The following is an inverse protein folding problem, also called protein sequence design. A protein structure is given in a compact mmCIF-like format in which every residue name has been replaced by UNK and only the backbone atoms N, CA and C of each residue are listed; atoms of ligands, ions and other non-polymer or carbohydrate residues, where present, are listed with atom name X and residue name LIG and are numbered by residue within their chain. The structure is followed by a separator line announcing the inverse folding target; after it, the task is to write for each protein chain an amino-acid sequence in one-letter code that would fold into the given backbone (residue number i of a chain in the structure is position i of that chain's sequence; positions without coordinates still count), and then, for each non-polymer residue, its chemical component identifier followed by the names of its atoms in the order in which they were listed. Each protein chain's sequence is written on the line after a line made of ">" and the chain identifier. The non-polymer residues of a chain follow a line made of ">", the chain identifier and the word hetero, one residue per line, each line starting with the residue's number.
data_IF_144613513488
#
_entry.id   IF_144613513488
#
_cell.length_a   1.000
_cell.length_b   1.000
_cell.length_c   1.000
_cell.angle_alpha   90.00
_cell.angle_beta   90.00
_cell.angle_gamma   90.00
#
_symmetry.space_group_name_H-M   'P 1'
#
loop_
_entity.id
_entity.type
_entity.pdbx_description
1 polymer ?
#
# COMPACT_ATOMS: atom_id res chain seq x y z
N UNK A 1 -6.65 56.10 22.47
CA UNK A 1 -5.86 54.86 22.43
C UNK A 1 -6.42 54.45 20.26
N UNK A 2 -5.55 55.16 19.73
CA UNK A 2 -5.45 54.57 18.39
C UNK A 2 -4.65 55.22 17.20
N UNK A 3 -3.61 53.82 16.92
CA UNK A 3 -3.10 54.73 15.25
C UNK A 3 -2.28 55.59 15.28
N UNK A 4 -0.60 55.64 14.57
CA UNK A 4 -0.66 56.26 13.38
C UNK A 4 0.18 54.47 12.61
N UNK A 5 0.68 55.11 11.05
CA UNK A 5 1.61 54.62 10.19
C UNK A 5 0.86 54.22 9.23
N UNK A 6 0.91 55.27 8.00
CA UNK A 6 1.89 55.46 7.65
C UNK A 6 2.85 54.53 6.11
N UNK A 7 2.49 54.51 5.40
CA UNK A 7 3.31 54.73 4.21
C UNK A 7 4.42 53.80 3.50
N UNK A 8 4.84 54.00 2.59
CA UNK A 8 4.50 53.57 0.80
C UNK A 8 6.02 52.79 0.37
N UNK A 9 5.81 52.60 -0.69
CA UNK A 9 6.78 52.52 -2.02
C UNK A 9 8.22 52.27 -2.30
N UNK A 10 8.83 50.96 -2.23
CA UNK A 10 9.83 50.76 -3.78
C UNK A 10 11.30 51.67 -3.76
N UNK A 11 12.39 51.03 -3.64
CA UNK A 11 13.08 50.84 -5.06
C UNK A 11 14.18 49.97 -4.46
N UNK A 12 14.87 49.01 -5.78
CA UNK A 12 15.67 49.13 -6.96
C UNK A 12 17.10 48.80 -6.77
N UNK A 13 17.62 47.58 -7.88
CA UNK A 13 18.75 47.54 -7.46
C UNK A 13 20.08 48.18 -8.40
N UNK A 14 21.46 48.30 -7.47
CA UNK A 14 22.61 47.77 -8.43
C UNK A 14 23.66 47.01 -7.75
N UNK A 15 24.82 46.15 -8.28
CA UNK A 15 25.11 46.17 -9.73
C UNK A 15 26.85 45.89 -9.91
N UNK A 16 27.37 45.11 -10.48
CA UNK A 16 28.47 44.57 -11.28
C UNK A 16 29.60 44.26 -10.08
N UNK A 17 30.80 43.46 -10.74
CA UNK A 17 31.44 42.57 -11.55
C UNK A 17 32.20 41.73 -11.19
N UNK A 18 32.79 41.07 -12.27
CA UNK A 18 34.35 40.29 -12.64
C UNK A 18 34.10 39.31 -11.49
N UNK A 19 34.69 38.23 -11.87
CA UNK A 19 35.74 37.00 -12.54
C UNK A 19 37.35 37.04 -11.99
N UNK A 20 37.31 35.65 -12.02
CA UNK A 20 38.84 35.08 -12.02
C UNK A 20 38.46 33.16 -12.33
N UNK A 21 39.19 33.06 -13.07
CA UNK A 21 39.43 31.74 -13.26
C UNK A 21 40.67 30.50 -12.79
N UNK A 22 40.32 29.25 -11.99
CA UNK A 22 41.62 28.75 -11.93
C UNK A 22 41.15 27.25 -12.18
N UNK A 23 41.77 26.73 -13.16
CA UNK A 23 42.10 25.27 -13.79
C UNK A 23 42.40 24.40 -12.61
N UNK A 24 41.83 23.09 -12.06
CA UNK A 24 42.91 22.36 -11.98
C UNK A 24 41.93 21.15 -12.27
N UNK A 25 43.18 19.53 -12.18
CA UNK A 25 42.71 18.70 -12.91
C UNK A 25 42.79 17.27 -11.98
N UNK A 26 41.38 17.61 -11.64
CA UNK A 26 41.11 16.06 -10.62
C UNK A 26 41.16 15.24 -11.27
N UNK A 27 41.71 13.82 -11.61
CA UNK A 27 41.15 12.75 -12.45
C UNK A 27 39.61 12.08 -11.87
N UNK A 28 38.85 12.19 -12.14
CA UNK A 28 37.76 11.55 -12.03
C UNK A 28 37.50 9.62 -12.29
N UNK A 29 38.47 9.24 -11.44
CA UNK A 29 37.82 8.06 -11.42
C UNK A 29 36.58 7.42 -10.43
N UNK A 30 35.30 7.73 -11.65
CA UNK A 30 34.35 7.27 -10.84
C UNK A 30 34.30 5.97 -10.89
N UNK A 31 34.30 5.38 -9.54
CA UNK A 31 34.32 4.15 -9.03
C UNK A 31 32.97 3.80 -9.03
N UNK A 32 32.29 3.04 -9.61
CA UNK A 32 31.08 2.53 -10.13
C UNK A 32 29.79 2.36 -8.44
N UNK A 33 29.18 3.19 -8.46
CA UNK A 33 28.33 2.73 -7.28
C UNK A 33 27.58 1.89 -7.37
N UNK A 34 27.82 0.66 -6.75
CA UNK A 34 27.65 -0.59 -6.30
C UNK A 34 25.87 -0.32 -6.31
N UNK A 35 25.42 -1.33 -7.55
CA UNK A 35 23.99 -0.68 -7.70
C UNK A 35 23.07 -1.42 -6.74
N UNK A 36 22.44 -0.22 -6.65
CA UNK A 36 21.19 0.58 -5.57
C UNK A 36 20.41 -1.41 -5.59
N UNK A 37 20.60 -1.75 -4.11
CA UNK A 37 20.20 -3.20 -3.72
C UNK A 37 18.53 -2.36 -3.24
N UNK A 38 17.92 -2.88 -4.34
CA UNK A 38 16.40 -2.67 -4.44
C UNK A 38 16.24 -3.38 -3.07
N UNK A 39 15.08 -2.62 -2.12
CA UNK A 39 14.15 -3.29 -0.71
C UNK A 39 14.18 -4.57 -0.90
N UNK A 40 14.55 -5.74 -0.39
CA UNK A 40 13.84 -7.17 -0.88
C UNK A 40 12.26 -6.88 0.13
N UNK A 41 11.75 -6.98 -0.99
CA UNK A 41 10.23 -7.31 -0.61
C UNK A 41 9.80 -8.16 -0.27
N UNK A 42 9.23 -8.07 1.15
CA UNK A 42 9.01 -9.48 2.20
C UNK A 42 8.13 -10.39 1.91
N UNK A 43 7.07 -10.19 0.21
CA UNK A 43 6.66 -10.76 0.07
C UNK A 43 7.56 -11.93 -1.13
N UNK A 44 8.33 -11.66 -1.64
CA UNK A 44 9.58 -11.94 -2.37
C UNK A 44 10.21 -13.18 -1.67
N UNK A 45 10.71 -12.49 -0.72
CA UNK A 45 11.40 -13.99 0.16
C UNK A 45 11.03 -14.63 0.85
N UNK A 46 9.56 -14.77 1.49
CA UNK A 46 8.71 -15.25 1.83
C UNK A 46 8.13 -16.74 0.85
N UNK A 47 8.21 -16.04 -0.37
CA UNK A 47 8.24 -16.66 -1.78
C UNK A 47 9.33 -17.40 -2.15
N UNK A 48 10.66 -17.30 -1.61
CA UNK A 48 11.37 -17.87 -2.14
C UNK A 48 11.87 -18.95 -0.93
N UNK A 49 11.64 -18.46 -0.22
CA UNK A 49 11.85 -20.39 1.30
C UNK A 49 10.58 -20.88 1.04
N UNK A 50 9.38 -20.58 0.47
CA UNK A 50 8.06 -21.76 0.40
C UNK A 50 8.54 -22.40 -0.89
N UNK A 51 8.80 -21.75 -2.06
CA UNK A 51 9.63 -23.00 -2.97
C UNK A 51 10.35 -23.94 -2.58
N UNK A 52 11.71 -23.67 -1.56
CA UNK A 52 12.80 -24.13 -1.32
C UNK A 52 11.65 -25.44 -0.38
N UNK A 53 11.04 -25.33 0.83
CA UNK A 53 9.97 -25.43 1.48
C UNK A 53 9.37 -27.10 1.30
N UNK A 54 9.04 -26.56 -0.30
CA UNK A 54 8.35 -27.50 -1.33
C UNK A 54 9.00 -28.49 -1.93
N UNK A 55 10.00 -27.89 -2.24
CA UNK A 55 11.14 -29.30 -3.11
C UNK A 55 12.08 -29.92 -1.29
N UNK A 56 12.24 -29.41 -0.33
CA UNK A 56 12.75 -29.95 0.66
C UNK A 56 11.04 -31.07 1.15
N UNK A 57 10.15 -30.78 1.04
CA UNK A 57 8.53 -31.57 1.10
C UNK A 57 8.82 -33.39 -0.24
N UNK A 58 9.03 -32.77 -1.20
CA UNK A 58 8.84 -33.75 -2.49
C UNK A 58 10.57 -34.25 -2.08
N UNK A 59 11.45 -34.12 -1.44
CA UNK A 59 12.53 -35.00 -1.28
C UNK A 59 12.03 -35.75 -0.08
N UNK A 60 11.39 -35.44 0.98
CA UNK A 60 10.91 -35.82 1.92
C UNK A 60 11.65 -35.22 3.22
N UNK A 61 12.75 -34.57 2.89
CA UNK A 61 13.31 -33.81 4.10
C UNK A 61 12.54 -32.65 5.19
N UNK A 62 11.61 -32.40 4.76
CA UNK A 62 10.27 -32.18 5.87
C UNK A 62 9.01 -32.40 5.58
N UNK A 63 8.24 -32.74 7.01
CA UNK A 63 7.17 -33.15 6.74
C UNK A 63 6.01 -32.78 5.96
N UNK A 64 4.63 -33.49 6.20
CA UNK A 64 2.93 -32.85 5.50
C UNK A 64 2.65 -31.57 6.76
N UNK A 65 3.42 -31.59 7.89
CA UNK A 65 2.97 -30.61 8.91
C UNK A 65 3.86 -29.19 9.01
N UNK A 66 4.98 -29.53 8.53
CA UNK A 66 5.85 -28.35 8.40
C UNK A 66 5.79 -27.87 7.21
N UNK A 67 5.31 -28.35 6.17
CA UNK A 67 4.83 -27.60 4.98
C UNK A 67 3.32 -26.62 5.02
N UNK A 68 2.50 -27.19 6.22
CA UNK A 68 1.47 -26.07 6.35
C UNK A 68 1.57 -25.00 7.32
N UNK A 69 2.85 -25.12 7.87
CA UNK A 69 3.35 -24.38 8.89
C UNK A 69 4.20 -23.07 7.89
N UNK A 70 4.83 -23.61 6.94
CA UNK A 70 5.45 -22.46 5.28
C UNK A 70 4.13 -21.93 4.69
N UNK A 71 2.52 -22.81 4.56
CA UNK A 71 1.75 -22.34 3.98
C UNK A 71 1.18 -21.17 4.44
N UNK A 72 0.80 -21.07 5.51
CA UNK A 72 0.70 -20.39 6.76
C UNK A 72 1.32 -18.86 7.39
N UNK A 73 2.05 -18.94 7.03
CA UNK A 73 3.05 -17.86 6.68
C UNK A 73 3.12 -17.36 5.32
N UNK A 74 2.65 -17.68 4.71
CA UNK A 74 2.42 -17.26 2.81
C UNK A 74 0.95 -16.45 3.00
N UNK A 75 0.17 -16.76 4.00
CA UNK A 75 -1.23 -16.65 3.74
C UNK A 75 -0.71 -14.84 3.91
N UNK A 76 -1.38 -13.89 2.12
CA UNK A 76 -1.06 -12.25 2.59
C UNK A 76 -2.25 -11.66 3.17
N UNK A 77 -1.74 -11.01 4.15
CA UNK A 77 -2.65 -10.14 5.05
C UNK A 77 -3.78 -8.72 4.52
N UNK A 78 -4.59 -9.51 5.23
CA UNK A 78 -6.11 -8.42 4.67
C UNK A 78 -5.93 -7.11 4.67
N UNK A 79 -6.45 -6.45 3.75
CA UNK A 79 -5.89 -4.87 3.21
C UNK A 79 -7.00 -4.32 4.89
N UNK A 80 -6.60 -2.86 5.35
CA UNK A 80 -7.19 -2.34 6.20
C UNK A 80 -7.99 -1.54 5.16
N UNK A 81 -9.55 -1.90 5.16
CA UNK A 81 -10.51 -1.18 4.28
C UNK A 81 -10.79 0.23 5.22
N UNK A 82 -11.16 1.16 4.34
CA UNK A 82 -11.16 2.79 5.28
C UNK A 82 -12.99 2.83 4.17
N UNK A 83 -13.74 3.85 4.94
CA UNK A 83 -15.28 4.06 4.68
C UNK A 83 -14.87 4.34 2.96
N UNK A 84 -14.27 4.99 2.32
CA UNK A 84 -13.90 5.45 1.35
C UNK A 84 -13.99 4.16 -0.04
N UNK A 85 -13.12 3.16 0.51
CA UNK A 85 -12.81 2.03 -0.08
C UNK A 85 -14.04 0.80 -0.67
N UNK A 86 -14.53 1.47 1.04
CA UNK A 86 -15.70 0.28 1.09
C UNK A 86 -16.88 0.52 -0.18
N UNK A 87 -17.42 2.16 0.17
CA UNK A 87 -17.73 2.56 -0.57
C UNK A 87 -17.55 2.44 -2.50
N UNK A 88 -16.44 2.12 -2.70
CA UNK A 88 -15.39 2.52 -4.32
C UNK A 88 -15.65 0.97 -4.43
N UNK A 89 -15.68 0.08 -3.82
CA UNK A 89 -15.94 -1.63 -4.24
C UNK A 89 -17.76 -1.57 -4.27
N UNK A 90 -18.46 -1.54 -3.32
CA UNK A 90 -19.99 -1.33 -3.68
C UNK A 90 -20.56 -0.88 -5.11
N UNK A 91 -19.85 0.30 -5.11
CA UNK A 91 -20.47 1.04 -6.10
C UNK A 91 -19.52 0.28 -7.92
N UNK A 92 -18.95 -0.36 -7.49
CA UNK A 92 -17.74 -0.90 -8.67
C UNK A 92 -18.23 -2.09 -9.24
N UNK A 93 -18.98 -2.43 -8.33
CA UNK A 93 -20.12 -4.38 -8.35
C UNK A 93 -21.84 -3.70 -8.85
N UNK A 94 -21.68 -2.62 -8.76
CA UNK A 94 -23.01 -2.20 -9.08
C UNK A 94 -24.19 -2.07 -8.48
N UNK A 95 -24.00 -2.97 -7.33
CA UNK A 95 -24.74 -2.96 -6.30
C UNK A 95 -25.79 -1.87 -4.86
N UNK A 96 -26.41 -1.93 -4.15
CA UNK A 96 -27.19 -1.21 -3.39
C UNK A 96 -26.58 -1.99 -1.78
N UNK A 97 -26.64 -1.00 -0.38
CA UNK A 97 -25.78 -1.99 0.42
C UNK A 97 -27.06 -2.83 1.13
N UNK A 98 -28.04 -3.31 0.57
CA UNK A 98 -29.00 -4.06 1.49
C UNK A 98 -28.63 -5.26 0.56
N UNK A 99 -28.40 -5.57 -0.89
CA UNK A 99 -27.88 -6.19 -1.67
C UNK A 99 -26.14 -6.84 -1.45
N UNK A 100 -25.29 -6.14 -1.17
CA UNK A 100 -23.98 -6.34 -0.90
C UNK A 100 -24.09 -7.39 0.50
N UNK A 101 -25.19 -6.38 1.48
CA UNK A 101 -24.97 -7.07 3.01
C UNK A 101 -25.75 -8.73 2.82
N UNK A 102 -26.57 -8.87 1.87
CA UNK A 102 -27.37 -10.15 1.81
C UNK A 102 -25.79 -11.26 1.24
N UNK A 103 -25.20 -10.61 -0.05
CA UNK A 103 -24.05 -11.15 -0.34
C UNK A 103 -22.76 -11.32 0.68
N UNK A 104 -22.43 -10.62 1.64
CA UNK A 104 -21.64 -10.73 2.84
C UNK A 104 -22.17 -12.08 4.07
N UNK A 105 -23.42 -12.03 3.58
CA UNK A 105 -24.31 -12.69 4.86
C UNK A 105 -24.35 -11.82 6.49
N UNK A 106 -24.63 -10.36 6.28
CA UNK A 106 -24.75 -9.51 7.01
C UNK A 106 -25.64 -8.32 6.83
N UNK A 107 -26.28 -7.56 8.20
CA UNK A 107 -26.94 -6.85 7.71
C UNK A 107 -27.46 -5.64 7.45
N UNK A 108 -27.36 -4.83 6.41
CA UNK A 108 -27.64 -3.89 5.57
C UNK A 108 -27.52 -2.59 6.61
N UNK A 109 -27.31 -2.12 7.92
CA UNK A 109 -27.25 -1.55 9.08
C UNK A 109 -25.75 -1.78 9.29
N UNK A 110 -24.91 -2.84 9.24
CA UNK A 110 -23.40 -3.13 9.45
C UNK A 110 -22.92 -2.53 7.96
N UNK A 111 -23.15 -2.41 6.95
CA UNK A 111 -22.63 -2.13 5.55
C UNK A 111 -22.52 -0.52 5.63
N UNK A 112 -23.89 -0.13 6.06
CA UNK A 112 -24.20 1.65 6.56
C UNK A 112 -23.04 1.66 7.63
N UNK A 113 -22.59 1.28 8.64
CA UNK A 113 -21.71 1.73 9.52
C UNK A 113 -20.67 1.19 8.88
N UNK A 114 -20.14 0.51 8.21
CA UNK A 114 -19.01 0.89 7.52
C UNK A 114 -18.73 1.91 6.80
N UNK A 115 -19.35 1.81 5.90
CA UNK A 115 -19.72 3.26 4.49
C UNK A 115 -19.32 4.41 5.52
N UNK A 116 -20.65 5.05 6.92
CA UNK A 116 -19.93 5.57 7.43
C UNK A 116 -18.72 5.73 8.06
N UNK A 117 -18.04 4.61 8.21
CA UNK A 117 -16.32 4.64 9.04
C UNK A 117 -17.28 4.49 10.50
N UNK A 118 -17.93 4.08 11.12
CA UNK A 118 -18.49 4.05 12.48
C UNK A 118 -17.50 2.59 13.21
N UNK A 119 -17.89 1.71 12.03
CA UNK A 119 -17.25 0.48 12.32
C UNK A 119 -16.41 0.15 10.96
N UNK A 120 -15.71 -0.99 11.11
CA UNK A 120 -14.89 -1.54 10.03
C UNK A 120 -15.16 -2.88 10.16
N UNK A 121 -14.81 -3.47 8.98
CA UNK A 121 -14.80 -5.03 8.83
C UNK A 121 -14.16 -5.66 9.07
N UNK A 122 -13.76 -6.59 10.02
CA UNK A 122 -12.46 -7.98 10.51
C UNK A 122 -12.47 -9.01 9.85
N UNK A 123 -12.07 -9.73 10.05
CA UNK A 123 -11.81 -11.34 9.47
C UNK A 123 -12.43 -11.73 8.41
N UNK A 124 -13.14 -12.60 8.47
CA UNK A 124 -13.88 -13.29 7.61
C UNK A 124 -14.72 -12.18 6.75
N UNK A 125 -15.32 -11.17 6.98
CA UNK A 125 -15.82 -9.56 6.17
C UNK A 125 -14.74 -9.15 5.54
N UNK A 126 -13.66 -8.53 6.07
CA UNK A 126 -12.55 -7.75 5.28
C UNK A 126 -11.89 -8.97 4.30
N UNK A 127 -11.87 -10.10 4.40
CA UNK A 127 -11.15 -11.35 3.64
C UNK A 127 -11.82 -11.10 2.41
N UNK A 128 -13.44 -11.37 2.25
CA UNK A 128 -14.78 -11.47 1.58
C UNK A 128 -14.59 -10.35 0.78
N UNK A 129 -14.62 -8.85 1.81
CA UNK A 129 -14.17 -7.73 0.38
C UNK A 129 -13.06 -7.33 0.21
N UNK A 130 -12.15 -8.19 0.31
CA UNK A 130 -10.87 -8.43 -0.81
C UNK A 130 -10.98 -9.20 -1.75
N UNK A 131 -11.90 -10.56 -1.94
CA UNK A 131 -12.59 -11.40 -2.52
C UNK A 131 -13.48 -10.58 -4.11
N UNK A 132 -14.42 -9.85 -3.18
CA UNK A 132 -14.98 -9.15 -4.39
C UNK A 132 -14.47 -7.60 -4.84
N UNK A 133 -13.77 -7.04 -4.49
CA UNK A 133 -12.78 -6.35 -4.73
C UNK A 133 -11.80 -6.70 -5.84
N UNK A 134 -11.15 -7.99 -5.59
CA UNK A 134 -10.26 -8.66 -6.87
C UNK A 134 -11.04 -9.60 -8.30
N UNK A 135 -12.29 -9.68 -7.80
CA UNK A 135 -12.93 -10.82 -8.36
C UNK A 135 -14.00 -10.60 -8.79
N UNK A 136 -15.28 -9.73 -8.18
CA UNK A 136 -16.20 -8.96 -8.30
C UNK A 136 -17.30 -10.16 -7.46
N UNK A 137 -18.34 -9.71 -7.69
CA UNK A 137 -19.84 -10.14 -6.34
C UNK A 137 -20.25 -11.55 -6.96
N UNK A 138 -19.82 -12.20 -8.37
CA UNK A 138 -20.29 -13.54 -8.62
C UNK A 138 -19.77 -14.83 -8.16
N UNK A 139 -18.44 -14.37 -7.02
CA UNK A 139 -17.52 -15.64 -6.65
C UNK A 139 -18.33 -15.80 -5.27
N UNK A 140 -19.45 -15.00 -5.20
CA UNK A 140 -20.38 -14.92 -3.69
C UNK A 140 -21.71 -15.55 -4.09
N UNK A 141 -22.16 -15.78 -5.08
CA UNK A 141 -23.43 -16.15 -5.61
C UNK A 141 -23.70 -17.76 -5.83
#
# INVERSE_FOLDING_TARGET
>A
MTKPVVESKAAAKPGRKAAVKTTDAASRTRVARVRNRSSVNESDALTTIHEIAKDMHAAGGISKRTMREYDELCVPAVPKYTKTAIIRIRKGVHVSQGVLAAYLNTSASTVQKWEAGTKKPSGAAAKLLQVIEKHGLAVLA
#
